data_IF_005085769731
#
_entry.id   IF_005085769731
#
_cell.length_a   1.000
_cell.length_b   1.000
_cell.length_c   1.000
_cell.angle_alpha   90.00
_cell.angle_beta   90.00
_cell.angle_gamma   90.00
#
_symmetry.space_group_name_H-M   'P 1'
#
loop_
_entity.id
_entity.type
_entity.pdbx_description
1 polymer ?
#
# COMPACT_ATOMS: atom_id res chain seq x y z
N UNK A 1 35.04 56.92 23.54
CA UNK A 1 33.26 55.89 23.36
C UNK A 1 33.24 55.02 24.36
N UNK A 2 32.20 54.61 25.23
CA UNK A 2 32.53 53.64 25.88
C UNK A 2 31.76 52.40 25.41
N UNK A 3 32.69 51.34 26.28
CA UNK A 3 32.24 49.88 26.18
C UNK A 3 30.76 49.69 26.22
N UNK A 4 29.89 48.93 25.48
CA UNK A 4 28.74 48.32 26.22
C UNK A 4 28.62 46.73 25.99
N UNK A 5 29.16 46.18 26.71
CA UNK A 5 28.77 44.66 27.60
C UNK A 5 27.60 44.53 27.62
N UNK A 6 27.02 43.66 26.56
CA UNK A 6 25.67 42.78 27.44
C UNK A 6 26.03 41.36 27.25
N UNK A 7 25.13 41.03 28.30
CA UNK A 7 25.59 39.39 28.40
C UNK A 7 24.50 38.99 28.08
N UNK A 8 24.56 37.15 27.53
CA UNK A 8 23.96 35.93 27.70
C UNK A 8 22.41 35.82 27.87
N UNK A 9 21.85 35.40 27.07
CA UNK A 9 20.85 34.11 27.84
C UNK A 9 21.07 33.39 26.84
N UNK A 10 21.92 32.56 26.53
CA UNK A 10 22.24 30.79 26.31
C UNK A 10 20.93 30.17 26.84
N UNK A 11 19.91 29.74 26.37
CA UNK A 11 18.91 28.90 26.63
C UNK A 11 19.56 27.74 26.08
N UNK A 12 20.37 26.86 27.34
CA UNK A 12 21.12 25.49 26.95
C UNK A 12 19.43 24.64 27.09
N UNK A 13 18.78 23.89 25.53
CA UNK A 13 17.92 23.86 25.81
C UNK A 13 18.26 22.15 26.62
N UNK A 14 18.26 21.99 27.31
CA UNK A 14 18.30 20.47 28.13
C UNK A 14 17.67 19.65 27.02
N UNK A 15 18.79 18.98 25.95
CA UNK A 15 18.14 17.49 25.74
C UNK A 15 17.72 16.32 26.78
N UNK A 16 16.50 16.34 27.22
CA UNK A 16 16.65 15.71 27.84
C UNK A 16 16.08 14.28 27.08
N UNK A 17 17.11 13.44 27.03
CA UNK A 17 16.83 12.21 25.94
C UNK A 17 16.05 11.06 26.56
N UNK A 18 15.24 11.22 26.60
CA UNK A 18 13.81 10.79 26.95
C UNK A 18 13.97 9.50 25.73
N UNK A 19 14.79 8.54 26.73
CA UNK A 19 14.86 6.92 25.86
C UNK A 19 13.57 6.88 25.71
N UNK A 20 13.07 5.83 24.66
CA UNK A 20 11.51 5.88 24.76
C UNK A 20 11.08 4.62 25.38
N UNK A 21 11.13 3.91 26.14
CA UNK A 21 10.49 2.62 26.70
C UNK A 21 10.04 2.05 25.64
N UNK A 22 10.26 0.90 25.30
CA UNK A 22 9.51 0.13 24.38
C UNK A 22 8.60 -0.63 25.16
N UNK A 23 9.13 -1.17 25.98
CA UNK A 23 7.77 -2.43 26.66
C UNK A 23 8.29 -2.70 28.27
N UNK A 24 7.84 -2.38 29.18
CA UNK A 24 8.17 -2.43 30.53
C UNK A 24 8.89 -3.90 30.69
N UNK A 25 7.49 -4.80 30.21
CA UNK A 25 8.16 -6.92 30.31
C UNK A 25 7.71 -6.98 29.42
N UNK A 26 7.95 -8.21 29.08
CA UNK A 26 7.57 -8.71 28.03
C UNK A 26 8.72 -9.99 27.49
N UNK A 27 8.24 -10.38 25.78
CA UNK A 27 9.15 -11.52 25.66
C UNK A 27 10.00 -11.27 24.19
N UNK A 28 11.18 -11.10 24.16
CA UNK A 28 11.36 -10.84 22.78
C UNK A 28 11.98 -12.59 21.80
N UNK A 29 10.79 -12.78 20.65
CA UNK A 29 11.87 -13.91 19.93
C UNK A 29 12.49 -13.35 19.08
N UNK A 30 13.87 -14.53 19.01
CA UNK A 30 14.56 -14.34 18.16
C UNK A 30 14.33 -14.62 16.41
N UNK A 31 15.17 -14.60 15.58
CA UNK A 31 15.34 -15.30 14.45
C UNK A 31 15.49 -16.66 14.58
N UNK A 32 16.31 -17.32 16.34
CA UNK A 32 16.39 -18.99 16.03
C UNK A 32 15.47 -19.59 16.66
N UNK A 33 14.21 -18.25 16.97
CA UNK A 33 12.75 -18.67 17.34
C UNK A 33 13.26 -19.04 19.26
N UNK A 34 13.88 -19.03 19.40
CA UNK A 34 14.61 -18.43 21.16
C UNK A 34 13.62 -17.55 21.41
N UNK A 35 13.50 -17.49 22.76
CA UNK A 35 12.80 -16.92 23.66
C UNK A 35 13.02 -16.05 24.65
N UNK A 36 13.54 -14.45 24.66
CA UNK A 36 14.21 -14.06 26.05
C UNK A 36 12.72 -12.92 26.61
N UNK A 37 13.21 -13.54 28.11
CA UNK A 37 12.25 -12.63 28.62
C UNK A 37 13.43 -11.10 29.15
N UNK A 38 12.53 -10.07 29.26
CA UNK A 38 13.17 -9.08 29.36
C UNK A 38 12.26 -8.07 30.45
N UNK A 39 12.39 -7.47 31.29
CA UNK A 39 12.55 -6.31 31.87
C UNK A 39 13.16 -5.08 31.23
N UNK A 40 12.20 -4.01 31.09
CA UNK A 40 12.36 -2.56 30.36
C UNK A 40 13.44 -2.55 29.37
N UNK A 41 12.38 -2.62 27.38
CA UNK A 41 13.04 -2.77 26.92
C UNK A 41 12.84 -1.61 26.47
N UNK A 42 14.36 -1.41 25.78
CA UNK A 42 14.62 0.07 24.78
C UNK A 42 15.10 -0.03 23.39
N UNK A 43 15.00 0.89 22.56
CA UNK A 43 15.61 0.70 21.22
C UNK A 43 16.57 1.65 21.46
N UNK A 44 17.87 1.49 21.07
CA UNK A 44 18.77 2.35 21.28
C UNK A 44 19.72 2.13 20.03
N UNK A 45 19.30 3.04 19.11
CA UNK A 45 19.71 2.99 17.37
C UNK A 45 19.49 1.37 16.93
N UNK A 46 20.42 0.56 16.58
CA UNK A 46 20.04 -0.79 16.21
C UNK A 46 20.40 -1.79 16.98
N UNK A 47 19.87 -1.42 18.28
CA UNK A 47 19.90 -2.80 19.19
C UNK A 47 18.82 -2.76 20.32
N UNK A 48 18.46 -3.24 20.50
CA UNK A 48 17.46 -3.35 21.79
C UNK A 48 18.11 -3.39 23.26
N UNK A 49 18.07 -2.80 24.14
CA UNK A 49 18.76 -2.87 25.51
C UNK A 49 17.42 -3.47 26.43
N UNK A 50 18.02 -4.13 27.30
CA UNK A 50 16.48 -4.68 28.04
C UNK A 50 17.62 -4.74 29.49
N UNK A 51 17.17 -5.82 30.63
CA UNK A 51 17.43 -5.81 31.67
C UNK A 51 17.09 -7.01 31.96
N UNK A 52 17.71 -8.16 31.67
CA UNK A 52 17.60 -9.83 31.97
C UNK A 52 16.86 -9.78 33.48
N UNK A 53 15.73 -10.45 33.68
CA UNK A 53 14.87 -10.61 34.91
C UNK A 53 15.40 -11.17 35.44
N UNK A 54 16.30 -12.35 35.99
CA UNK A 54 17.05 -13.69 36.37
C UNK A 54 18.15 -13.29 37.20
N UNK A 55 18.83 -12.26 36.15
CA UNK A 55 20.15 -11.51 36.80
C UNK A 55 20.02 -10.31 37.34
N UNK A 56 19.38 -9.07 36.48
CA UNK A 56 19.17 -7.64 36.97
C UNK A 56 20.21 -7.24 35.77
N UNK A 57 20.76 -7.93 35.28
CA UNK A 57 21.71 -7.55 34.34
C UNK A 57 21.56 -6.49 33.03
N UNK A 58 22.01 -5.23 32.65
CA UNK A 58 21.78 -5.14 31.28
C UNK A 58 22.28 -5.67 30.46
N UNK A 59 21.77 -6.08 29.22
CA UNK A 59 22.23 -6.98 27.89
C UNK A 59 21.70 -6.03 26.94
N UNK A 60 22.05 -6.34 25.74
CA UNK A 60 21.81 -5.78 24.61
C UNK A 60 22.22 -6.58 23.39
N UNK A 61 21.40 -6.56 22.39
CA UNK A 61 21.05 -7.38 21.41
C UNK A 61 20.40 -6.59 20.60
N UNK A 62 21.13 -7.28 18.86
CA UNK A 62 21.18 -6.58 17.71
C UNK A 62 19.65 -6.74 17.14
N UNK A 63 18.72 -5.71 16.34
CA UNK A 63 17.41 -5.70 16.32
C UNK A 63 17.09 -6.38 15.22
N UNK A 64 18.14 -6.84 14.44
CA UNK A 64 18.28 -7.86 13.54
C UNK A 64 18.40 -8.91 13.66
N UNK A 65 18.37 -9.34 14.69
CA UNK A 65 18.16 -11.18 15.23
C UNK A 65 17.06 -10.99 16.04
N UNK A 66 16.65 -10.34 16.20
CA UNK A 66 15.62 -10.15 17.21
C UNK A 66 13.76 -10.51 15.78
N UNK A 67 13.30 -11.37 15.50
CA UNK A 67 12.18 -11.82 14.73
C UNK A 67 10.88 -10.74 15.31
N UNK A 68 10.63 -10.69 16.63
CA UNK A 68 9.43 -9.80 17.70
C UNK A 68 9.08 -9.67 19.05
N UNK A 69 8.81 -8.47 19.31
CA UNK A 69 9.09 -8.50 20.64
C UNK A 69 7.40 -8.23 20.91
N UNK A 70 6.68 -9.38 21.96
CA UNK A 70 5.09 -9.12 22.82
C UNK A 70 5.45 -8.26 24.17
N UNK A 71 4.32 -7.71 24.42
CA UNK A 71 4.90 -7.06 25.86
C UNK A 71 3.95 -7.99 26.68
N UNK A 72 4.16 -7.89 28.11
CA UNK A 72 3.25 -8.49 29.13
C UNK A 72 1.90 -9.19 28.85
N UNK A 73 1.53 -8.20 28.37
CA UNK A 73 -0.29 -8.63 27.59
C UNK A 73 -0.09 -9.35 26.52
N UNK A 74 0.47 -10.10 25.74
CA UNK A 74 0.80 -10.74 24.35
C UNK A 74 0.79 -9.25 23.40
N UNK A 75 0.34 -8.02 23.28
CA UNK A 75 0.33 -7.54 22.22
C UNK A 75 1.62 -7.19 21.53
N UNK A 76 1.55 -7.24 20.09
CA UNK A 76 3.01 -6.86 19.43
C UNK A 76 3.33 -5.63 19.50
N UNK A 77 4.65 -5.26 20.29
CA UNK A 77 5.24 -4.08 20.09
C UNK A 77 6.25 -4.11 19.00
N UNK A 78 6.85 -4.80 18.66
CA UNK A 78 7.45 -5.45 17.40
C UNK A 78 7.41 -6.16 16.27
N UNK A 79 7.35 -6.05 15.23
CA UNK A 79 8.07 -7.02 14.63
C UNK A 79 8.73 -6.99 13.37
N UNK A 80 10.64 -8.03 13.33
CA UNK A 80 10.98 -7.78 12.17
C UNK A 80 10.65 -8.36 11.13
N UNK A 81 9.95 -7.84 9.83
CA UNK A 81 9.43 -8.31 8.84
C UNK A 81 10.43 -9.30 8.11
N UNK A 82 12.03 -8.96 8.29
CA UNK A 82 13.12 -9.11 6.87
C UNK A 82 13.30 -10.85 7.57
N UNK A 83 13.36 -11.21 8.90
CA UNK A 83 13.52 -12.40 10.07
C UNK A 83 13.00 -13.63 9.71
N UNK A 84 11.68 -13.42 9.50
CA UNK A 84 10.24 -13.62 9.49
C UNK A 84 10.38 -14.23 7.73
N UNK A 85 10.61 -13.68 6.77
CA UNK A 85 10.75 -14.62 5.52
C UNK A 85 12.05 -15.58 5.64
N UNK A 86 13.12 -14.94 5.79
CA UNK A 86 14.14 -15.94 5.60
C UNK A 86 13.77 -17.90 6.52
N UNK A 87 13.53 -17.52 7.30
CA UNK A 87 12.69 -18.66 8.42
C UNK A 87 11.71 -19.91 7.82
N UNK A 88 10.58 -18.55 7.25
CA UNK A 88 9.55 -19.27 6.78
C UNK A 88 9.86 -20.02 5.24
N UNK A 89 10.89 -19.46 4.43
CA UNK A 89 11.87 -19.82 3.40
C UNK A 89 12.68 -21.41 3.74
N UNK A 90 13.20 -21.29 5.16
CA UNK A 90 13.89 -22.36 4.98
C UNK A 90 12.97 -23.38 6.00
N UNK A 91 11.89 -23.53 6.55
CA UNK A 91 10.99 -24.41 6.70
C UNK A 91 9.95 -24.75 5.76
N UNK A 92 9.35 -23.79 4.57
CA UNK A 92 9.14 -24.16 3.24
C UNK A 92 9.50 -25.45 2.55
N UNK A 93 10.72 -25.47 2.11
CA UNK A 93 11.76 -26.41 1.70
C UNK A 93 11.31 -28.05 2.43
N UNK A 94 10.88 -28.67 3.42
CA UNK A 94 10.47 -29.40 4.30
C UNK A 94 9.58 -30.34 4.18
N UNK A 95 8.46 -29.11 3.74
CA UNK A 95 6.87 -29.66 3.52
C UNK A 95 6.39 -30.29 2.05
N UNK A 96 7.00 -29.80 1.07
CA UNK A 96 7.08 -30.32 -0.38
C UNK A 96 6.85 -31.28 -0.75
N UNK A 97 7.73 -32.21 -0.01
CA UNK A 97 7.78 -33.11 -0.29
C UNK A 97 6.41 -34.67 -0.19
N UNK A 98 5.71 -34.29 0.60
CA UNK A 98 4.51 -34.83 0.93
C UNK A 98 3.37 -34.33 0.77
N UNK A 99 2.27 -33.88 -0.55
CA UNK A 99 1.48 -33.64 -0.68
C UNK A 99 0.77 -33.88 -1.86
N UNK A 100 0.55 -35.16 -2.45
CA UNK A 100 0.25 -35.69 -3.75
C UNK A 100 -1.10 -36.28 -3.13
N UNK A 101 -2.39 -36.18 -4.07
CA UNK A 101 -3.98 -36.53 -3.68
C UNK A 101 -4.76 -35.93 -2.49
N UNK A 102 -5.25 -35.40 -2.70
CA UNK A 102 -6.60 -35.32 -2.35
C UNK A 102 -7.66 -34.60 -3.75
N UNK A 103 -8.60 -35.73 -4.05
CA UNK A 103 -9.84 -35.53 -4.73
C UNK A 103 -10.40 -33.96 -5.08
N UNK A 104 -10.69 -33.76 -6.16
CA UNK A 104 -11.86 -32.98 -6.47
C UNK A 104 -13.28 -33.05 -6.08
N UNK A 105 -14.06 -31.96 -5.96
CA UNK A 105 -14.96 -31.14 -5.27
C UNK A 105 -15.50 -30.84 -7.07
N UNK A 106 -16.39 -31.12 -7.88
CA UNK A 106 -17.12 -30.68 -8.94
C UNK A 106 -17.56 -29.31 -8.64
N UNK A 107 -17.42 -27.93 -8.97
CA UNK A 107 -17.80 -26.96 -8.90
C UNK A 107 -19.77 -27.12 -10.00
N UNK A 108 -20.18 -26.16 -9.55
CA UNK A 108 -21.69 -26.33 -10.11
C UNK A 108 -21.25 -25.13 -11.46
N UNK A 109 -21.78 -24.96 -12.58
CA UNK A 109 -21.85 -24.62 -13.80
C UNK A 109 -21.66 -23.06 -13.25
N UNK A 110 -19.83 -22.31 -13.25
CA UNK A 110 -19.67 -21.24 -14.07
C UNK A 110 -20.52 -20.52 -15.22
N UNK A 111 -21.05 -19.42 -14.98
CA UNK A 111 -21.46 -18.35 -15.87
C UNK A 111 -20.30 -18.08 -16.68
N UNK A 112 -20.22 -18.57 -17.73
CA UNK A 112 -19.34 -17.56 -18.65
C UNK A 112 -18.79 -16.47 -18.42
N UNK A 113 -17.31 -16.07 -17.96
CA UNK A 113 -17.17 -14.48 -17.99
C UNK A 113 -17.14 -14.19 -19.17
N UNK A 114 -17.79 -12.58 -18.72
CA UNK A 114 -18.00 -11.66 -19.67
C UNK A 114 -16.50 -11.79 -20.74
N UNK A 115 -16.96 -11.58 -22.37
CA UNK A 115 -15.97 -11.15 -22.95
C UNK A 115 -15.27 -10.01 -23.35
N UNK A 116 -16.13 -8.94 -22.57
CA UNK A 116 -16.12 -7.50 -22.81
C UNK A 116 -16.29 -6.58 -21.73
N UNK A 117 -15.97 -5.81 -21.37
CA UNK A 117 -16.56 -4.51 -20.23
C UNK A 117 -17.76 -4.12 -20.69
N UNK A 118 -18.69 -3.18 -19.79
CA UNK A 118 -19.74 -2.48 -20.45
C UNK A 118 -19.12 -1.74 -21.47
N UNK A 119 -18.18 -0.57 -21.36
CA UNK A 119 -17.70 0.12 -22.48
C UNK A 119 -16.92 -0.69 -23.71
N UNK A 120 -17.01 -1.55 -23.81
CA UNK A 120 -16.79 -2.20 -25.13
C UNK A 120 -15.39 -2.92 -25.18
N UNK A 121 -14.74 -2.79 -24.28
CA UNK A 121 -13.41 -3.33 -23.78
C UNK A 121 -13.25 -4.62 -23.79
N UNK A 122 -12.27 -5.43 -25.00
CA UNK A 122 -12.05 -6.79 -25.20
C UNK A 122 -11.17 -6.91 -23.28
N UNK A 123 -11.48 -8.40 -22.84
CA UNK A 123 -10.60 -9.10 -22.08
C UNK A 123 -9.10 -8.97 -22.37
N UNK A 124 -8.17 -8.53 -21.73
CA UNK A 124 -6.82 -8.80 -22.15
C UNK A 124 -5.77 -7.40 -21.44
N UNK A 125 -4.48 -7.37 -21.79
CA UNK A 125 -3.14 -6.97 -21.54
C UNK A 125 -3.52 -5.68 -22.17
N UNK A 126 -3.36 -4.29 -21.62
CA UNK A 126 -3.12 -3.09 -22.36
C UNK A 126 -1.60 -2.75 -22.02
N UNK A 127 -0.69 -2.49 -22.75
CA UNK A 127 0.37 -2.41 -22.39
C UNK A 127 0.54 -0.75 -21.81
N UNK A 128 0.17 -0.16 -23.09
CA UNK A 128 0.27 1.12 -23.25
C UNK A 128 -0.88 1.86 -23.21
N UNK A 129 -1.08 3.31 -23.24
CA UNK A 129 -1.79 4.11 -22.95
C UNK A 129 -2.83 4.17 -24.21
N UNK A 130 -2.11 3.94 -25.35
CA UNK A 130 -2.60 3.90 -26.85
C UNK A 130 -3.55 2.75 -27.44
N UNK A 131 -2.63 1.62 -26.61
CA UNK A 131 -3.74 0.56 -26.81
C UNK A 131 -5.08 0.84 -26.04
N UNK A 132 -4.98 1.01 -25.19
CA UNK A 132 -6.28 1.50 -24.23
C UNK A 132 -7.00 2.53 -24.83
N UNK A 133 -6.90 3.39 -25.54
CA UNK A 133 -7.59 4.75 -26.11
C UNK A 133 -8.38 3.83 -27.58
N UNK A 134 -7.94 2.81 -27.97
CA UNK A 134 -7.69 2.40 -29.18
C UNK A 134 -8.63 0.97 -28.74
N UNK A 135 -8.74 0.81 -27.41
CA UNK A 135 -9.94 -0.24 -27.49
C UNK A 135 -9.36 -1.59 -27.81
N UNK A 136 -8.02 -1.58 -27.99
CA UNK A 136 -7.21 -2.84 -28.82
C UNK A 136 -6.23 -3.31 -27.69
N UNK A 137 -6.36 -5.03 -27.35
CA UNK A 137 -5.66 -5.23 -25.87
C UNK A 137 -4.15 -5.73 -27.01
N UNK A 138 -3.18 -5.58 -26.54
CA UNK A 138 -2.07 -5.93 -26.64
C UNK A 138 -1.39 -7.00 -26.56
N UNK A 139 -2.40 -8.04 -25.60
CA UNK A 139 -2.06 -9.03 -25.59
C UNK A 139 -3.34 -9.99 -24.99
N UNK A 140 -3.37 -11.13 -25.43
CA UNK A 140 -4.92 -11.96 -24.92
C UNK A 140 -4.24 -13.10 -24.03
N UNK A 141 -2.87 -12.82 -23.12
CA UNK A 141 -2.20 -13.93 -22.67
C UNK A 141 -3.35 -13.98 -21.25
N UNK A 142 -3.29 -15.04 -21.05
CA UNK A 142 -4.35 -15.42 -19.94
C UNK A 142 -3.50 -14.78 -17.97
N UNK A 143 -4.23 -14.02 -17.43
CA UNK A 143 -3.76 -13.46 -16.27
C UNK A 143 -4.69 -14.10 -15.24
N UNK A 144 -4.25 -14.36 -13.72
CA UNK A 144 -4.81 -14.74 -12.48
C UNK A 144 -4.33 -13.33 -11.69
N UNK A 145 -5.40 -13.16 -11.08
CA UNK A 145 -5.53 -11.98 -9.62
C UNK A 145 -4.75 -12.99 -8.71
N UNK A 146 -4.01 -11.34 -7.99
CA UNK A 146 -3.37 -12.48 -6.67
C UNK A 146 -3.11 -11.55 -5.67
N UNK A 147 -3.54 -11.93 -4.39
CA UNK A 147 -3.12 -10.35 -3.67
C UNK A 147 -2.12 -9.32 -3.48
N UNK A 148 -2.18 -8.21 -2.86
CA UNK A 148 -1.23 -7.49 -2.69
C UNK A 148 -0.20 -7.55 -2.00
N UNK A 149 -0.85 -7.55 -0.88
CA UNK A 149 -0.69 -8.23 0.50
C UNK A 149 -0.12 -9.70 0.61
N UNK A 150 0.83 -10.18 1.67
CA UNK A 150 0.93 -11.56 1.96
C UNK A 150 2.22 -12.03 1.52
N UNK A 151 3.01 -13.06 1.71
CA UNK A 151 4.01 -13.24 1.15
C UNK A 151 3.57 -14.21 -0.11
N UNK A 152 2.75 -15.51 0.26
CA UNK A 152 2.27 -16.20 -0.68
C UNK A 152 1.33 -15.58 -1.28
N UNK A 153 1.26 -15.10 -2.84
CA UNK A 153 0.39 -14.47 -3.21
C UNK A 153 -0.24 -14.98 -3.61
N UNK A 154 -1.16 -15.73 -3.28
CA UNK A 154 -2.55 -16.69 -3.82
C UNK A 154 -3.21 -16.20 -4.68
N UNK A 155 -3.37 -16.82 -5.86
CA UNK A 155 -4.67 -17.10 -6.65
C UNK A 155 -5.90 -16.24 -6.11
N UNK A 156 -6.62 -14.93 -6.39
CA UNK A 156 -7.82 -15.37 -6.17
C UNK A 156 -8.69 -15.65 -6.78
N UNK A 157 -9.52 -16.95 -6.32
CA UNK A 157 -10.37 -17.66 -7.00
C UNK A 157 -12.13 -17.46 -7.06
N UNK A 158 -12.77 -16.99 -5.54
CA UNK A 158 -13.86 -16.98 -4.94
C UNK A 158 -14.35 -15.53 -5.57
N UNK A 159 -13.58 -14.91 -5.62
CA UNK A 159 -14.21 -13.37 -6.52
C UNK A 159 -13.40 -12.40 -6.92
N UNK A 160 -14.13 -11.41 -7.61
CA UNK A 160 -13.34 -10.14 -8.01
C UNK A 160 -12.86 -9.08 -7.57
N UNK A 161 -11.65 -8.96 -7.07
CA UNK A 161 -10.55 -8.26 -6.43
C UNK A 161 -10.93 -6.77 -6.58
N UNK A 162 -11.04 -6.00 -5.54
CA UNK A 162 -10.86 -4.44 -5.58
C UNK A 162 -9.92 -3.72 -5.98
N UNK A 163 -8.47 -4.52 -5.82
CA UNK A 163 -7.38 -4.39 -5.74
C UNK A 163 -6.44 -5.61 -5.50
N UNK A 164 -5.50 -5.76 -6.52
CA UNK A 164 -5.11 -6.96 -7.13
C UNK A 164 -3.38 -6.87 -7.56
N UNK A 165 -2.16 -8.01 -7.48
CA UNK A 165 -1.72 -7.99 -8.56
C UNK A 165 -2.07 -9.16 -9.91
N UNK A 166 -2.19 -8.64 -10.90
CA UNK A 166 -1.90 -9.44 -12.13
C UNK A 166 -0.89 -10.28 -12.58
N UNK A 167 -0.95 -11.70 -12.54
CA UNK A 167 0.34 -12.66 -13.04
C UNK A 167 0.07 -13.43 -14.49
N UNK A 168 0.61 -13.61 -15.12
CA UNK A 168 0.54 -14.33 -16.29
C UNK A 168 -0.06 -15.92 -15.37
N UNK A 169 -0.50 -16.46 -16.59
CA UNK A 169 -1.30 -17.93 -15.67
C UNK A 169 0.22 -18.71 -15.90
N UNK A 170 0.71 -18.92 -17.04
CA UNK A 170 1.48 -19.50 -17.62
C UNK A 170 3.00 -19.55 -16.77
N UNK A 171 3.15 -18.90 -16.66
CA UNK A 171 4.49 -18.29 -16.63
C UNK A 171 4.90 -17.87 -15.10
N UNK A 172 3.91 -17.75 -13.87
CA UNK A 172 3.94 -17.40 -12.76
C UNK A 172 4.61 -15.67 -12.72
N UNK A 173 4.41 -14.99 -13.59
CA UNK A 173 5.46 -14.00 -14.15
C UNK A 173 4.02 -12.34 -13.71
N UNK A 174 4.77 -11.73 -12.35
CA UNK A 174 4.25 -11.04 -12.27
C UNK A 174 3.53 -9.51 -13.66
N UNK A 175 2.51 -9.12 -13.84
CA UNK A 175 2.61 -7.98 -15.08
C UNK A 175 3.14 -6.75 -14.09
N UNK A 176 4.48 -6.27 -15.31
CA UNK A 176 4.78 -4.59 -14.59
C UNK A 176 4.65 -3.52 -15.94
N UNK A 177 4.77 -2.67 -15.65
CA UNK A 177 4.52 -1.52 -16.86
C UNK A 177 3.58 -1.70 -17.89
N UNK A 178 2.29 -2.07 -17.53
CA UNK A 178 0.96 -2.03 -18.06
C UNK A 178 0.11 -0.95 -17.80
N UNK A 179 -0.40 -0.56 -18.78
CA UNK A 179 -0.94 0.71 -19.04
C UNK A 179 -2.90 0.06 -17.65
N UNK A 180 -3.65 -0.98 -18.58
CA UNK A 180 -4.55 -1.80 -17.60
C UNK A 180 -5.13 -3.11 -18.03
N UNK A 181 -5.64 -3.62 -17.53
CA UNK A 181 -6.01 -5.25 -17.83
C UNK A 181 -7.82 -5.11 -17.85
N UNK A 182 -8.17 -5.52 -18.97
CA UNK A 182 -9.56 -5.96 -18.72
C UNK A 182 -9.45 -7.46 -18.35
N UNK A 183 -10.16 -7.89 -16.92
CA UNK A 183 -10.15 -9.59 -16.46
C UNK A 183 -11.88 -9.90 -16.19
N UNK A 184 -12.67 -10.31 -16.87
CA UNK A 184 -14.02 -10.98 -16.95
C UNK A 184 -15.04 -10.03 -17.02
N UNK A 185 -14.52 -9.21 -17.86
CA UNK A 185 -15.24 -8.19 -18.13
C UNK A 185 -15.21 -6.58 -16.93
N UNK A 186 -14.31 -6.77 -16.26
CA UNK A 186 -13.80 -5.60 -15.16
C UNK A 186 -13.16 -4.97 -15.87
N UNK A 187 -12.38 -3.61 -15.63
CA UNK A 187 -11.70 -3.05 -15.95
C UNK A 187 -10.37 -2.49 -14.94
N UNK A 188 -9.18 -2.37 -14.84
CA UNK A 188 -8.51 -2.32 -13.74
C UNK A 188 -7.03 -1.36 -14.40
N UNK A 189 -6.55 -0.13 -13.62
CA UNK A 189 -5.71 0.37 -14.15
C UNK A 189 -4.07 0.31 -13.47
N UNK A 190 -3.16 0.34 -13.85
CA UNK A 190 -1.99 -0.21 -13.07
C UNK A 190 -1.67 1.31 -12.29
N UNK A 191 -1.38 1.18 -10.93
CA UNK A 191 -1.02 2.35 -10.21
C UNK A 191 0.31 3.03 -10.50
N UNK A 192 0.91 2.59 -11.40
CA UNK A 192 2.29 3.23 -11.80
C UNK A 192 1.60 3.87 -13.28
N UNK A 193 1.02 3.42 -13.93
CA UNK A 193 0.41 3.78 -14.84
C UNK A 193 -0.32 4.99 -14.51
N UNK A 194 -0.85 4.94 -13.93
CA UNK A 194 -2.13 6.34 -12.73
C UNK A 194 -0.88 7.29 -12.74
N UNK A 195 -0.20 6.72 -11.99
CA UNK A 195 0.82 8.00 -11.96
C UNK A 195 1.56 8.72 -12.76
N UNK A 196 2.14 7.70 -13.70
CA UNK A 196 3.07 8.31 -15.24
C UNK A 196 2.38 8.74 -16.00
N UNK A 197 0.71 8.65 -16.01
CA UNK A 197 -0.02 9.76 -17.05
C UNK A 197 -1.03 10.19 -16.19
N UNK A 198 -0.68 10.89 -14.86
CA UNK A 198 -1.71 11.81 -14.09
C UNK A 198 -1.37 13.42 -14.65
N UNK A 199 -2.56 14.27 -14.26
CA UNK A 199 -2.42 15.82 -14.76
C UNK A 199 -0.76 16.05 -13.92
N UNK A 200 -0.62 17.66 -14.45
CA UNK A 200 0.75 17.73 -14.08
C UNK A 200 0.15 18.16 -13.09
N UNK A 201 -0.08 18.85 -12.22
CA UNK A 201 -0.60 19.58 -10.99
C UNK A 201 -0.88 18.42 -10.07
N UNK A 202 -0.99 16.93 -10.41
CA UNK A 202 -0.56 16.00 -9.23
C UNK A 202 0.07 15.23 -9.08
N UNK A 203 1.23 16.13 -9.45
CA UNK A 203 2.94 15.04 -9.25
C UNK A 203 3.39 14.51 -8.05
N UNK A 204 3.01 15.32 -7.21
CA UNK A 204 3.43 14.80 -5.81
C UNK A 204 2.84 13.78 -5.37
N UNK A 205 2.10 12.71 -5.95
CA UNK A 205 1.48 11.58 -5.50
C UNK A 205 2.59 10.28 -5.39
N UNK A 206 2.47 9.38 -4.13
CA UNK A 206 3.30 7.95 -5.16
C UNK A 206 2.68 6.82 -4.24
N UNK A 207 2.74 5.81 -4.20
CA UNK A 207 1.96 4.56 -3.46
C UNK A 207 3.31 3.34 -3.43
N UNK A 208 2.93 1.99 -2.05
CA UNK A 208 4.06 0.94 -2.46
C UNK A 208 4.01 0.16 -3.04
N UNK A 209 3.07 0.03 -3.50
CA UNK A 209 2.54 -1.14 -4.57
C UNK A 209 2.19 -0.40 -5.81
N UNK A 210 3.86 -0.35 -6.86
CA UNK A 210 3.27 0.44 -7.98
C UNK A 210 2.93 -0.70 -9.17
N UNK A 211 3.06 -1.57 -9.00
CA UNK A 211 2.55 -2.80 -10.18
C UNK A 211 1.54 -3.45 -9.62
N UNK A 212 0.68 -2.73 -8.97
CA UNK A 212 -0.57 -3.05 -7.69
C UNK A 212 -1.46 -2.76 -9.00
N UNK A 213 -2.66 -3.20 -9.47
CA UNK A 213 -3.61 -2.86 -10.03
C UNK A 213 -5.10 -2.48 -9.30
N UNK A 214 -5.79 -1.33 -9.45
CA UNK A 214 -7.04 -1.02 -9.28
C UNK A 214 -8.25 -1.37 -10.02
N UNK A 215 -9.35 -1.48 -9.70
CA UNK A 215 -10.59 -1.54 -10.33
C UNK A 215 -11.20 -0.78 -10.35
N UNK A 216 -11.53 -0.18 -11.46
CA UNK A 216 -12.73 1.08 -11.67
C UNK A 216 -14.04 0.23 -11.33
N UNK A 217 -14.36 0.93 -10.74
CA UNK A 217 -16.05 1.07 -9.08
C UNK A 217 -16.96 1.87 -11.07
N UNK A 218 -16.63 2.95 -11.73
CA UNK A 218 -17.81 3.40 -12.57
C UNK A 218 -17.23 3.76 -14.05
N UNK A 219 -17.68 3.31 -14.81
CA UNK A 219 -17.61 3.33 -16.18
C UNK A 219 -18.62 4.27 -16.89
N UNK A 220 -17.91 5.58 -17.88
CA UNK A 220 -18.81 6.11 -18.51
C UNK A 220 -18.46 6.55 -19.67
N UNK A 221 -18.91 7.94 -20.33
CA UNK A 221 -18.46 8.11 -21.59
C UNK A 221 -17.62 8.93 -21.19
N UNK A 222 -17.60 9.70 -20.40
CA UNK A 222 -16.33 11.35 -20.20
C UNK A 222 -15.69 10.55 -19.00
N UNK A 223 -15.77 9.84 -18.26
CA UNK A 223 -15.10 9.36 -16.68
C UNK A 223 -15.15 7.94 -16.67
N UNK A 224 -13.71 7.49 -16.23
CA UNK A 224 -13.70 6.41 -15.54
C UNK A 224 -13.09 6.42 -14.31
N UNK A 225 -13.93 6.21 -12.92
CA UNK A 225 -12.99 6.23 -11.45
C UNK A 225 -12.59 5.04 -11.47
N UNK A 226 -11.80 5.27 -10.54
CA UNK A 226 -11.08 4.25 -9.22
C UNK A 226 -10.56 5.12 -8.42
N UNK A 227 -10.19 3.91 -7.60
CA UNK A 227 -10.18 4.60 -5.87
C UNK A 227 -8.33 3.73 -5.80
N UNK A 228 -7.28 4.66 -5.28
CA UNK A 228 -6.25 3.94 -4.88
C UNK A 228 -5.76 4.71 -3.70
N UNK A 229 -4.69 3.62 -3.02
CA UNK A 229 -4.22 4.08 -1.47
C UNK A 229 -3.02 4.73 -2.21
N UNK A 230 -2.93 5.96 -1.65
CA UNK A 230 -1.76 6.71 -2.77
C UNK A 230 -1.07 7.76 -0.87
N UNK A 231 0.25 8.17 -1.44
CA UNK A 231 0.66 9.41 -0.28
C UNK A 231 1.27 10.66 -1.04
N UNK A 232 1.79 11.56 -0.13
CA UNK A 232 2.51 12.57 -1.06
C UNK A 232 3.57 12.44 -0.94
N UNK A 233 4.52 12.51 -1.95
CA UNK A 233 5.55 11.75 -2.12
C UNK A 233 6.97 12.45 -1.68
N UNK A 234 7.04 13.51 -1.34
CA UNK A 234 7.60 14.61 -0.31
C UNK A 234 7.13 14.12 0.95
N UNK A 235 5.93 14.17 1.72
CA UNK A 235 5.92 13.72 3.25
C UNK A 235 6.21 12.64 3.11
N UNK A 236 6.27 11.81 2.20
CA UNK A 236 6.84 9.87 2.33
C UNK A 236 8.22 10.48 2.46
N UNK A 237 8.57 10.78 1.31
CA UNK A 237 10.32 11.18 1.41
C UNK A 237 11.10 11.62 2.60
N UNK A 238 10.29 12.37 3.25
CA UNK A 238 10.83 12.91 4.61
C UNK A 238 10.62 11.92 5.70
N UNK A 239 9.27 11.73 5.96
CA UNK A 239 9.10 10.43 6.62
C UNK A 239 9.85 8.99 6.17
N UNK A 240 10.32 8.59 4.94
CA UNK A 240 11.77 7.54 5.06
C UNK A 240 12.93 8.14 5.49
N UNK A 241 13.30 9.48 5.49
CA UNK A 241 14.68 9.89 5.84
C UNK A 241 14.70 9.95 7.00
N UNK A 242 13.61 9.57 7.94
CA UNK A 242 13.44 9.96 9.51
C UNK A 242 14.21 7.77 10.26
N UNK A 243 14.87 7.62 9.52
CA UNK A 243 14.94 5.75 9.68
C UNK A 243 13.54 4.91 10.10
N UNK A 244 14.25 4.22 11.27
CA UNK A 244 13.23 3.32 11.31
C UNK A 244 11.82 3.85 12.09
N UNK A 245 11.74 4.81 12.82
CA UNK A 245 10.62 5.57 12.90
C UNK A 245 9.94 5.88 11.67
N UNK A 246 10.60 6.76 10.69
CA UNK A 246 10.27 7.28 9.42
C UNK A 246 9.72 6.54 8.71
N UNK A 247 9.93 5.38 9.09
CA UNK A 247 9.59 4.29 8.14
C UNK A 247 8.06 3.73 7.93
N UNK A 248 7.72 3.74 9.22
CA UNK A 248 6.43 3.58 9.98
C UNK A 248 5.58 4.52 9.94
N UNK A 249 5.83 5.75 10.17
CA UNK A 249 5.24 6.88 9.59
C UNK A 249 5.21 7.31 8.25
N UNK A 250 5.96 6.84 7.27
CA UNK A 250 5.71 6.49 6.10
C UNK A 250 4.71 5.59 5.30
N UNK A 251 4.37 4.83 5.95
CA UNK A 251 3.07 3.74 5.94
C UNK A 251 2.24 3.78 6.21
N UNK A 252 1.43 5.45 7.38
CA UNK A 252 0.73 5.57 7.84
C UNK A 252 0.01 6.80 7.06
N UNK A 253 1.05 7.19 6.02
CA UNK A 253 0.69 8.56 4.96
C UNK A 253 -0.52 8.22 3.90
N UNK A 254 -0.59 6.97 3.77
CA UNK A 254 -1.46 6.75 2.24
C UNK A 254 -2.65 6.46 3.08
N UNK A 255 -3.68 7.23 2.40
CA UNK A 255 -4.63 7.48 1.90
C UNK A 255 -5.33 6.98 0.36
N UNK A 256 -6.33 6.15 1.12
CA UNK A 256 -7.94 5.94 -0.13
C UNK A 256 -8.04 7.51 -0.74
N UNK A 257 -7.53 7.44 -2.06
CA UNK A 257 -7.96 8.79 -3.00
C UNK A 257 -8.99 8.30 -4.38
N UNK A 258 -9.82 9.46 -4.56
CA UNK A 258 -10.41 9.09 -5.62
C UNK A 258 -9.57 9.82 -7.10
N UNK A 259 -9.55 8.76 -8.48
CA UNK A 259 -8.99 9.10 -9.06
C UNK A 259 -10.27 8.84 -10.09
N UNK A 260 -10.14 9.87 -11.21
CA UNK A 260 -10.54 9.55 -12.46
C UNK A 260 -9.54 9.96 -13.65
N UNK A 261 -10.07 8.66 -14.99
CA UNK A 261 -9.61 9.13 -16.00
C UNK A 261 -10.47 9.90 -16.96
N UNK A 262 -9.82 10.62 -17.66
CA UNK A 262 -10.63 11.90 -18.47
C UNK A 262 -10.21 11.12 -20.02
N UNK A 263 -11.21 10.32 -20.11
CA UNK A 263 -11.48 10.12 -21.52
C UNK A 263 -10.74 11.31 -22.97
N UNK A 264 -11.54 12.29 -22.68
CA UNK A 264 -11.25 13.68 -23.35
C UNK A 264 -9.75 13.87 -23.37
N UNK A 265 -9.26 13.92 -22.61
CA UNK A 265 -8.27 14.65 -22.13
C UNK A 265 -6.48 13.63 -21.85
N UNK A 266 -6.84 12.44 -21.95
CA UNK A 266 -6.23 10.97 -21.90
C UNK A 266 -5.23 11.62 -20.43
N UNK A 267 -5.52 11.62 -19.41
CA UNK A 267 -4.95 11.94 -18.09
C UNK A 267 -5.88 10.99 -17.32
N UNK A 268 -5.04 11.39 -16.27
CA UNK A 268 -5.64 10.65 -14.73
C UNK A 268 -5.65 12.45 -13.67
N UNK A 269 -6.60 12.32 -13.21
CA UNK A 269 -6.85 13.51 -12.04
C UNK A 269 -7.30 13.13 -10.98
N UNK A 270 -5.69 12.82 -9.91
CA UNK A 270 -6.30 12.43 -8.36
C UNK A 270 -6.93 13.77 -7.57
N UNK A 271 -7.82 13.51 -7.08
CA UNK A 271 -8.68 13.96 -5.54
C UNK A 271 -7.38 13.86 -4.25
N UNK A 272 -6.01 15.10 -4.73
CA UNK A 272 -5.68 14.56 -4.07
C UNK A 272 -6.17 15.37 -2.06
N UNK A 273 -6.87 16.14 -2.69
CA UNK A 273 -7.55 17.28 -1.22
C UNK A 273 -8.66 17.28 -2.02
N UNK A 274 -9.99 17.72 -0.80
CA UNK A 274 -11.16 18.22 -1.61
C UNK A 274 -11.12 19.10 -2.44
N UNK A 275 -10.10 20.20 -2.03
CA UNK A 275 -9.88 21.04 -3.21
C UNK A 275 -10.11 20.91 -4.68
N UNK A 276 -9.07 19.84 -4.97
CA UNK A 276 -8.76 18.99 -6.16
C UNK A 276 -10.27 18.62 -6.76
N UNK A 277 -11.20 17.92 -5.68
CA UNK A 277 -12.36 17.31 -6.04
C UNK A 277 -13.19 18.36 -6.41
N UNK A 278 -13.32 19.57 -5.27
CA UNK A 278 -14.29 20.55 -5.38
C UNK A 278 -14.12 21.26 -6.85
N UNK A 279 -13.03 21.54 -7.16
CA UNK A 279 -12.71 22.45 -8.73
C UNK A 279 -12.70 21.58 -9.78
N UNK A 280 -12.48 20.15 -9.39
CA UNK A 280 -13.24 19.12 -10.80
C UNK A 280 -14.27 19.28 -10.92
N UNK A 281 -15.28 19.46 -9.91
CA UNK A 281 -16.61 19.04 -9.80
C UNK A 281 -17.54 20.19 -10.37
N UNK A 282 -16.97 21.26 -9.22
CA UNK A 282 -17.81 22.48 -9.57
C UNK A 282 -18.15 23.13 -11.05
N UNK A 283 -17.39 22.56 -12.21
CA UNK A 283 -17.56 23.16 -13.55
C UNK A 283 -18.48 22.05 -13.87
N UNK A 284 -18.85 21.01 -13.77
CA UNK A 284 -19.24 19.34 -14.13
C UNK A 284 -21.16 19.21 -13.18
N UNK A 285 -20.73 19.50 -12.26
CA UNK A 285 -21.79 19.48 -10.78
C UNK A 285 -21.79 19.96 -9.99
N UNK A 286 -22.19 21.57 -9.91
CA UNK A 286 -21.97 22.54 -8.95
C UNK A 286 -22.25 21.67 -7.39
N UNK A 287 -23.48 21.17 -7.58
CA UNK A 287 -24.05 20.51 -6.18
C UNK A 287 -23.69 19.42 -6.06
N UNK A 288 -22.36 18.52 -6.50
CA UNK A 288 -21.59 17.89 -5.90
C UNK A 288 -20.31 18.30 -5.33
N UNK A 289 -20.01 20.07 -5.01
CA UNK A 289 -19.41 20.30 -4.21
C UNK A 289 -19.33 19.94 -2.52
N UNK A 290 -18.65 19.66 -2.07
CA UNK A 290 -18.31 19.48 -0.55
C UNK A 290 -17.99 20.43 0.66
N UNK A 291 -18.76 20.41 1.11
CA UNK A 291 -18.13 21.41 2.54
C UNK A 291 -17.10 20.36 3.36
N UNK A 292 -16.01 20.49 2.64
CA UNK A 292 -15.20 19.45 3.24
C UNK A 292 -14.60 19.57 4.88
N UNK A 293 -15.20 19.11 5.95
CA UNK A 293 -14.69 18.84 7.26
C UNK A 293 -12.96 18.35 7.78
N UNK A 294 -12.11 17.59 6.99
CA UNK A 294 -10.84 17.35 7.10
C UNK A 294 -9.97 16.88 6.14
N UNK A 295 -10.33 18.30 4.82
CA UNK A 295 -8.90 18.10 3.93
C UNK A 295 -9.07 16.84 3.08
N UNK A 296 -9.65 15.92 3.14
CA UNK A 296 -10.03 14.74 2.20
C UNK A 296 -11.82 15.12 1.92
N UNK A 297 -12.05 14.75 0.45
CA UNK A 297 -13.61 14.61 0.33
C UNK A 297 -14.25 13.32 0.60
N UNK A 298 -15.05 12.99 1.17
CA UNK A 298 -16.07 12.18 1.68
C UNK A 298 -16.32 11.39 0.33
N UNK A 299 -15.60 9.85 0.08
CA UNK A 299 -15.15 9.10 -0.99
C UNK A 299 -16.86 8.74 -1.35
N UNK A 300 -17.66 8.45 -0.32
CA UNK A 300 -19.21 8.05 -1.22
C UNK A 300 -19.74 9.05 -1.45
N UNK A 301 -19.95 10.75 -1.09
CA UNK A 301 -20.08 11.33 -2.13
C UNK A 301 -19.65 11.60 -3.17
N UNK A 302 -18.40 11.52 -3.41
CA UNK A 302 -17.83 11.41 -4.52
C UNK A 302 -18.33 10.31 -5.74
N UNK A 303 -18.06 8.84 -5.17
CA UNK A 303 -18.84 8.20 -6.10
C UNK A 303 -20.13 8.83 -6.89
N UNK A 304 -21.15 8.60 -5.52
CA UNK A 304 -22.51 9.84 -6.47
C UNK A 304 -22.34 11.06 -7.22
N UNK A 305 -21.36 11.59 -6.82
CA UNK A 305 -21.16 12.79 -7.91
C UNK A 305 -20.60 12.49 -9.45
N UNK A 306 -19.80 11.17 -9.19
CA UNK A 306 -19.20 10.60 -10.93
C UNK A 306 -20.36 9.93 -11.10
N UNK A 307 -20.81 9.82 -10.49
CA UNK A 307 -22.19 8.74 -11.29
C UNK A 307 -22.87 9.57 -12.11
N UNK A 308 -23.11 10.70 -11.39
CA UNK A 308 -23.97 11.45 -12.18
C UNK A 308 -23.34 12.13 -13.76
N UNK A 309 -21.97 12.14 -14.02
CA UNK A 309 -21.42 13.08 -14.76
C UNK A 309 -20.67 12.13 -16.01
N UNK A 310 -20.66 10.54 -15.15
CA UNK A 310 -19.95 9.43 -15.52
C UNK A 310 -20.27 9.65 -17.45
#
# INVERSE_FOLDING_TARGET
MKRALLLFFLMTIGYCNAQDILADKGVMTLATNEKIKFETLELAGKQFRYIEPATGEKKEIAMNTVKSVDDEKHNRVFTNRNIIISNELSQGILVEKTKADTIAKKPAPKKEDPAFTPNGYPNGIYHTKEDFINKMPSSTALVIPKELVGFEKEEIVDHIPSDCYFYLKNEDKKLKKVFAVCYKGEMYFQTQAILSNRNKTDRAQTNYYPNGFVRVKTMGENYYYTEASLANKWARGFALNGGAVGGAIGSTLENLKGIVWDVKNKEFNIFKNCNDYNDFIRVLYPEGVQECKKHQPDLSKVREAINIIK
#
